data_IF_852001504660
#
_entry.id   IF_852001504660
#
_cell.length_a   1.000
_cell.length_b   1.000
_cell.length_c   1.000
_cell.angle_alpha   90.00
_cell.angle_beta   90.00
_cell.angle_gamma   90.00
#
_symmetry.space_group_name_H-M   'P 1'
#
loop_
_entity.id
_entity.type
_entity.pdbx_description
1 polymer ?
#
# COMPACT_ATOMS: atom_id res chain seq x y z
N UNK A 1 -35.50 19.42 20.40
CA UNK A 1 -35.53 19.88 19.23
C UNK A 1 -34.47 19.08 18.62
N UNK A 2 -34.93 17.75 17.82
CA UNK A 2 -34.12 16.61 16.99
C UNK A 2 -33.53 17.59 15.99
N UNK A 3 -32.63 17.64 15.48
CA UNK A 3 -31.48 17.90 14.23
C UNK A 3 -32.07 16.43 13.67
N UNK A 4 -32.21 16.48 12.57
CA UNK A 4 -32.72 15.39 11.74
C UNK A 4 -31.20 15.46 10.43
N UNK A 5 -30.41 15.12 11.12
CA UNK A 5 -28.98 15.36 10.28
C UNK A 5 -29.09 13.76 9.20
N UNK A 6 -29.32 14.13 8.13
CA UNK A 6 -29.80 13.44 6.84
C UNK A 6 -28.65 12.32 6.68
N UNK A 7 -29.04 11.32 6.92
CA UNK A 7 -28.13 10.24 6.43
C UNK A 7 -27.95 10.28 4.96
N UNK A 8 -26.62 10.37 4.06
CA UNK A 8 -26.95 10.20 2.61
C UNK A 8 -27.11 8.60 2.33
N UNK A 9 -28.44 8.80 1.91
CA UNK A 9 -29.19 7.64 1.23
C UNK A 9 -28.44 6.66 0.71
N UNK A 10 -27.99 5.33 1.11
CA UNK A 10 -27.30 4.13 0.72
C UNK A 10 -27.08 4.45 -0.95
N UNK A 11 -28.36 5.08 -1.70
CA UNK A 11 -28.32 4.71 -3.00
C UNK A 11 -27.62 5.63 -3.53
N UNK A 12 -27.68 7.13 -3.11
CA UNK A 12 -27.06 7.58 -3.81
C UNK A 12 -25.24 7.73 -3.77
N UNK A 13 -24.69 7.01 -2.71
CA UNK A 13 -23.38 6.45 -2.83
C UNK A 13 -23.22 5.21 -3.89
N UNK A 14 -24.28 4.37 -3.52
CA UNK A 14 -23.95 2.98 -5.15
C UNK A 14 -24.28 4.20 -6.64
N UNK A 15 -24.87 4.87 -7.06
CA UNK A 15 -24.98 6.04 -7.80
C UNK A 15 -23.71 6.47 -8.06
N UNK A 16 -22.97 7.29 -7.14
CA UNK A 16 -21.59 7.80 -7.42
C UNK A 16 -20.44 6.48 -7.80
N UNK A 17 -21.09 5.19 -7.12
CA UNK A 17 -19.58 4.23 -7.06
C UNK A 17 -20.21 3.74 -8.74
N UNK A 18 -21.02 3.00 -8.82
CA UNK A 18 -21.45 2.80 -10.36
C UNK A 18 -21.01 3.69 -11.50
N UNK A 19 -21.33 4.80 -11.26
CA UNK A 19 -20.55 6.00 -11.68
C UNK A 19 -19.45 6.36 -12.24
N UNK A 20 -18.51 6.76 -11.27
CA UNK A 20 -16.82 6.19 -11.19
C UNK A 20 -16.54 4.84 -11.28
N UNK A 21 -16.83 3.46 -11.34
CA UNK A 21 -16.51 2.24 -12.11
C UNK A 21 -17.15 2.44 -13.42
N UNK A 22 -18.29 2.91 -14.02
CA UNK A 22 -18.54 2.90 -15.74
C UNK A 22 -17.25 4.10 -15.68
N UNK A 23 -17.19 5.26 -15.75
CA UNK A 23 -16.10 5.98 -15.73
C UNK A 23 -14.95 5.41 -16.09
N UNK A 24 -13.87 5.09 -14.94
CA UNK A 24 -13.15 3.97 -15.26
C UNK A 24 -13.17 3.05 -16.16
N UNK A 25 -14.16 2.31 -16.88
CA UNK A 25 -14.46 1.15 -17.85
C UNK A 25 -14.33 2.47 -19.05
N UNK A 26 -14.98 3.48 -19.12
CA UNK A 26 -15.03 4.34 -20.13
C UNK A 26 -13.93 5.08 -20.58
N UNK A 27 -13.28 5.54 -19.44
CA UNK A 27 -11.44 6.43 -19.91
C UNK A 27 -10.90 5.08 -20.41
N UNK A 28 -10.83 3.95 -19.95
CA UNK A 28 -9.94 2.71 -20.26
C UNK A 28 -10.38 2.43 -21.74
N UNK A 29 -11.88 1.90 -21.96
CA UNK A 29 -12.27 1.76 -23.33
C UNK A 29 -11.95 2.98 -24.53
N UNK A 30 -12.24 4.05 -23.58
CA UNK A 30 -11.41 4.95 -24.66
C UNK A 30 -9.79 4.44 -25.08
N UNK A 31 -8.82 4.34 -23.80
CA UNK A 31 -7.71 4.20 -24.11
C UNK A 31 -7.41 2.69 -24.79
N UNK A 32 -8.11 1.92 -25.08
CA UNK A 32 -7.91 0.81 -25.80
C UNK A 32 -8.78 1.09 -27.36
N UNK A 33 -9.15 1.63 -27.34
CA UNK A 33 -9.52 2.29 -28.46
C UNK A 33 -8.71 3.31 -29.13
N UNK A 34 -8.18 4.24 -28.58
CA UNK A 34 -7.30 5.25 -29.19
C UNK A 34 -6.11 3.84 -29.22
N UNK A 35 -5.53 3.15 -28.32
CA UNK A 35 -4.52 1.95 -28.85
C UNK A 35 -4.57 1.03 -30.02
N UNK A 36 -5.71 0.86 -30.35
CA UNK A 36 -6.21 0.25 -31.40
C UNK A 36 -5.78 1.06 -32.86
N UNK A 37 -6.04 2.52 -32.45
CA UNK A 37 -5.75 3.62 -33.98
C UNK A 37 -4.27 3.87 -33.81
N UNK A 38 -3.62 3.71 -33.03
CA UNK A 38 -2.00 3.82 -33.36
C UNK A 38 -1.65 2.85 -34.23
N UNK A 39 -2.35 1.29 -33.76
CA UNK A 39 -2.12 0.05 -34.34
C UNK A 39 -2.16 -0.45 -36.03
N UNK A 40 -3.27 0.84 -36.32
CA UNK A 40 -4.01 0.69 -37.80
C UNK A 40 -2.66 1.00 -39.08
N UNK A 41 -1.75 2.01 -38.18
CA UNK A 41 -0.31 2.87 -39.36
C UNK A 41 0.65 1.99 -40.19
N UNK A 42 0.55 1.00 -39.70
CA UNK A 42 2.20 0.32 -39.90
C UNK A 42 1.96 -1.07 -40.77
N UNK A 43 1.42 -0.10 -42.06
CA UNK A 43 1.57 -1.13 -43.60
C UNK A 43 2.00 -0.44 -44.97
N UNK A 44 3.09 -0.08 -45.23
CA UNK A 44 3.53 -0.76 -46.17
C UNK A 44 4.78 0.18 -46.55
N UNK A 45 6.14 -0.57 -47.39
CA UNK A 45 7.22 -0.03 -48.10
C UNK A 45 8.55 0.42 -46.79
N UNK A 46 9.40 -0.54 -47.27
CA UNK A 46 10.48 -0.36 -47.87
C UNK A 46 11.67 -1.54 -47.32
N UNK A 47 12.15 -1.96 -48.05
CA UNK A 47 13.60 -2.67 -47.79
C UNK A 47 14.66 -2.03 -47.10
N UNK A 48 15.04 -2.74 -45.47
CA UNK A 48 15.96 -2.33 -45.15
C UNK A 48 15.98 -3.07 -44.32
N UNK A 49 16.96 -4.51 -44.71
CA UNK A 49 18.27 -5.29 -43.79
C UNK A 49 18.72 -4.92 -42.34
N UNK A 50 18.59 -4.75 -41.28
CA UNK A 50 19.56 -5.03 -40.16
C UNK A 50 19.35 -5.08 -38.78
N UNK A 51 19.91 -5.80 -37.79
CA UNK A 51 20.33 -6.09 -36.63
C UNK A 51 18.71 -5.69 -35.74
N UNK A 52 17.69 -5.89 -36.27
CA UNK A 52 16.53 -6.88 -35.08
C UNK A 52 16.57 -7.62 -35.47
N UNK A 53 17.26 -8.84 -34.75
CA UNK A 53 16.82 -10.67 -34.17
C UNK A 53 15.32 -10.51 -34.16
N UNK A 54 14.74 -11.45 -34.85
CA UNK A 54 13.18 -11.80 -34.28
C UNK A 54 13.37 -11.96 -32.75
N UNK A 55 13.09 -10.99 -31.40
CA UNK A 55 12.97 -11.58 -30.45
C UNK A 55 11.53 -11.43 -30.32
N UNK A 56 10.40 -11.68 -30.55
CA UNK A 56 9.32 -12.09 -30.37
C UNK A 56 9.27 -13.67 -29.90
N UNK A 57 9.83 -14.61 -30.94
CA UNK A 57 9.30 -15.97 -30.46
C UNK A 57 10.56 -16.22 -29.58
N UNK A 58 11.48 -15.72 -29.46
CA UNK A 58 12.02 -16.16 -27.59
C UNK A 58 11.05 -15.48 -26.19
N UNK A 59 10.81 -14.62 -26.82
CA UNK A 59 9.93 -13.67 -25.56
C UNK A 59 8.85 -15.14 -25.34
N UNK A 60 8.16 -15.13 -26.24
CA UNK A 60 7.17 -16.43 -26.00
C UNK A 60 6.81 -17.24 -25.86
N UNK A 61 9.04 -18.07 -25.63
CA UNK A 61 9.49 -19.16 -25.35
C UNK A 61 9.76 -19.10 -24.03
N UNK A 62 10.24 -18.21 -23.50
CA UNK A 62 10.57 -17.73 -22.23
C UNK A 62 9.39 -17.25 -21.03
N UNK A 63 8.23 -16.97 -21.96
CA UNK A 63 7.33 -16.85 -21.27
C UNK A 63 6.40 -17.75 -21.14
N UNK A 64 6.66 -19.11 -21.91
CA UNK A 64 6.04 -20.41 -21.97
C UNK A 64 6.45 -21.21 -21.02
N UNK A 65 8.01 -21.44 -20.87
CA UNK A 65 8.65 -21.86 -19.55
C UNK A 65 8.97 -21.31 -18.20
N UNK A 66 8.13 -20.38 -17.59
CA UNK A 66 7.79 -19.56 -16.42
C UNK A 66 6.64 -20.37 -16.17
N UNK A 67 5.83 -21.08 -16.75
CA UNK A 67 4.02 -21.10 -16.45
C UNK A 67 4.53 -21.88 -15.12
N UNK A 68 3.37 -21.17 -14.24
CA UNK A 68 3.02 -21.11 -12.62
C UNK A 68 1.96 -20.50 -11.97
N UNK A 69 1.69 -19.03 -12.90
CA UNK A 69 0.30 -18.78 -12.82
C UNK A 69 -0.58 -18.84 -12.52
N UNK A 70 -1.81 -19.10 -12.19
CA UNK A 70 -2.87 -19.19 -12.12
C UNK A 70 -3.87 -18.68 -13.54
N UNK A 71 -3.00 -17.36 -13.99
CA UNK A 71 -3.26 -16.95 -15.43
C UNK A 71 -1.86 -16.47 -16.01
N UNK A 72 -1.62 -17.03 -16.77
CA UNK A 72 -0.37 -16.89 -17.75
C UNK A 72 -0.55 -15.66 -18.41
N UNK A 73 -0.36 -14.25 -18.06
CA UNK A 73 -0.81 -12.86 -18.81
C UNK A 73 0.49 -12.76 -19.50
N UNK A 74 1.56 -13.33 -19.37
CA UNK A 74 2.42 -12.80 -20.24
C UNK A 74 2.42 -13.98 -21.56
N UNK A 75 2.17 -15.22 -21.47
CA UNK A 75 1.75 -16.07 -22.83
C UNK A 75 0.80 -15.45 -23.49
N UNK A 76 -0.28 -15.04 -22.86
CA UNK A 76 -1.11 -14.57 -23.40
C UNK A 76 -0.92 -12.85 -24.36
N UNK A 77 -0.19 -11.96 -23.60
CA UNK A 77 0.62 -10.87 -24.02
C UNK A 77 1.64 -11.26 -25.51
N UNK A 78 2.47 -11.73 -24.65
CA UNK A 78 4.02 -12.46 -25.97
C UNK A 78 2.91 -13.41 -27.11
N UNK A 79 2.54 -14.11 -26.81
CA UNK A 79 2.44 -15.25 -27.84
C UNK A 79 1.07 -15.41 -28.38
N UNK A 80 0.02 -14.71 -27.56
CA UNK A 80 -1.32 -15.18 -28.14
C UNK A 80 -1.50 -12.93 -29.02
N UNK A 81 -1.28 -12.35 -27.96
CA UNK A 81 -1.43 -11.02 -29.02
C UNK A 81 -0.37 -10.66 -29.97
N UNK A 82 0.18 -10.84 -30.09
CA UNK A 82 1.77 -10.72 -30.93
C UNK A 82 1.75 -9.76 -31.68
N UNK A 83 0.24 -9.23 -32.55
CA UNK A 83 -0.05 -8.15 -33.78
C UNK A 83 -0.55 -7.37 -33.31
N UNK A 84 -0.87 -7.60 -31.86
CA UNK A 84 -2.12 -6.34 -31.18
C UNK A 84 -1.19 -6.30 -29.73
N UNK A 85 0.08 -5.68 -30.03
CA UNK A 85 0.05 -5.34 -28.25
C UNK A 85 -0.12 -3.82 -27.71
N UNK A 86 -0.31 -3.18 -28.15
CA UNK A 86 -1.10 -1.76 -27.40
C UNK A 86 -2.60 -2.20 -27.27
N UNK A 87 -2.94 -3.16 -27.68
CA UNK A 87 -4.32 -3.38 -26.86
C UNK A 87 -4.07 -3.99 -25.65
N UNK A 88 -3.24 -5.37 -26.01
CA UNK A 88 -2.55 -6.36 -24.65
C UNK A 88 -2.04 -5.15 -23.50
N UNK A 89 -1.22 -4.23 -23.61
CA UNK A 89 -1.11 -3.32 -22.90
C UNK A 89 -2.43 -2.47 -21.89
N UNK A 90 -3.14 -2.02 -22.90
CA UNK A 90 -4.34 -1.34 -22.38
C UNK A 90 -5.16 -2.43 -21.72
N UNK A 91 -5.04 -3.71 -21.77
CA UNK A 91 -6.05 -4.64 -21.23
C UNK A 91 -5.57 -4.74 -19.95
N UNK A 92 -4.07 -5.14 -19.65
CA UNK A 92 -3.40 -5.37 -18.53
C UNK A 92 -3.94 -4.38 -18.05
N UNK A 93 -3.59 -2.88 -18.60
CA UNK A 93 -3.82 -1.69 -18.03
C UNK A 93 -5.38 -1.59 -17.09
N UNK A 94 -6.65 -1.81 -18.05
CA UNK A 94 -7.90 -2.09 -17.52
C UNK A 94 -7.88 -3.34 -16.47
N UNK A 95 -7.26 -4.09 -16.50
CA UNK A 95 -7.48 -5.43 -15.06
C UNK A 95 -7.22 -4.77 -14.35
N UNK A 96 -5.43 -4.17 -13.95
CA UNK A 96 -4.92 -3.61 -13.04
C UNK A 96 -6.01 -2.35 -12.37
N UNK A 97 -6.24 -1.58 -12.90
CA UNK A 97 -7.22 -0.26 -12.53
C UNK A 97 -8.69 -0.88 -12.13
N UNK A 98 -9.21 -2.17 -12.41
CA UNK A 98 -10.60 -2.89 -12.28
C UNK A 98 -9.97 -3.58 -10.98
N UNK A 99 -8.75 -4.23 -10.51
CA UNK A 99 -8.45 -4.46 -9.41
C UNK A 99 -8.29 -3.70 -8.43
N UNK A 100 -7.54 -2.62 -8.13
CA UNK A 100 -7.35 -1.50 -7.42
C UNK A 100 -8.68 -1.08 -7.14
N UNK A 101 -9.35 -0.96 -8.03
CA UNK A 101 -10.90 -0.38 -7.78
C UNK A 101 -11.61 -1.31 -6.84
N UNK A 102 -11.93 -2.59 -7.08
CA UNK A 102 -12.17 -3.60 -6.03
C UNK A 102 -11.41 -3.57 -5.06
N UNK A 103 -10.83 -3.52 -4.55
CA UNK A 103 -9.59 -3.56 -3.45
C UNK A 103 -10.07 -2.56 -2.87
N UNK A 104 -10.23 -1.27 -3.55
CA UNK A 104 -10.37 -0.02 -2.82
C UNK A 104 -11.64 -0.23 -2.21
N UNK A 105 -13.05 -0.37 -3.05
CA UNK A 105 -14.18 -0.61 -2.57
C UNK A 105 -14.35 -1.51 -1.12
N UNK A 106 -13.61 -2.58 -1.74
CA UNK A 106 -14.06 -3.60 -0.78
C UNK A 106 -13.30 -3.57 0.66
N UNK A 107 -12.03 -3.11 0.77
CA UNK A 107 -11.46 -2.27 1.71
C UNK A 107 -12.84 -1.45 2.49
N UNK A 108 -12.93 -0.63 1.89
CA UNK A 108 -13.55 0.47 2.36
C UNK A 108 -14.87 -0.03 3.23
N UNK A 109 -15.30 -1.14 2.87
CA UNK A 109 -16.60 -1.75 3.28
C UNK A 109 -16.71 -2.65 4.05
N UNK A 110 -15.68 -3.28 3.77
CA UNK A 110 -15.53 -4.90 5.05
C UNK A 110 -14.35 -4.79 5.60
N UNK A 111 -13.03 -4.25 5.44
CA UNK A 111 -11.74 -4.09 5.85
C UNK A 111 -11.45 -3.10 7.14
N UNK A 112 -11.92 -2.10 6.90
CA UNK A 112 -12.12 -0.95 7.61
C UNK A 112 -12.78 -0.92 8.61
N UNK A 113 -14.22 -1.24 8.64
CA UNK A 113 -15.34 -1.71 9.54
C UNK A 113 -14.64 -2.71 10.90
N UNK A 114 -14.11 -3.74 10.26
CA UNK A 114 -13.61 -4.88 10.98
C UNK A 114 -12.57 -4.07 11.57
N UNK A 115 -11.26 -3.57 11.33
CA UNK A 115 -10.39 -2.86 11.73
C UNK A 115 -10.87 -1.72 12.57
N UNK A 116 -11.64 -1.19 12.42
CA UNK A 116 -12.16 -0.46 13.67
C UNK A 116 -12.89 -0.91 14.74
N UNK A 117 -13.74 -2.33 14.60
CA UNK A 117 -14.24 -2.90 15.73
C UNK A 117 -13.71 -3.41 16.36
N UNK A 118 -11.86 -4.23 15.94
CA UNK A 118 -11.33 -4.78 16.34
C UNK A 118 -10.53 -3.75 17.22
N UNK A 119 -9.88 -2.83 17.03
CA UNK A 119 -9.49 -1.17 17.66
C UNK A 119 -10.35 -0.92 18.90
N UNK A 120 -11.67 -1.10 18.80
CA UNK A 120 -12.75 -0.38 19.74
C UNK A 120 -12.89 -1.68 20.73
N UNK A 121 -12.76 -3.01 20.50
CA UNK A 121 -12.86 -4.33 21.36
C UNK A 121 -11.53 -3.99 22.25
N UNK A 122 -10.10 -3.27 21.67
CA UNK A 122 -9.06 -3.59 22.32
C UNK A 122 -8.25 -2.57 23.49
N UNK A 123 -9.10 -1.40 22.91
CA UNK A 123 -9.42 -0.38 23.37
C UNK A 123 -7.66 0.27 22.54
N UNK A 124 -8.00 0.12 21.34
CA UNK A 124 -6.75 0.56 20.69
C UNK A 124 -6.75 1.97 20.04
N UNK A 125 -5.90 3.28 20.30
CA UNK A 125 -6.02 4.27 19.62
C UNK A 125 -6.13 4.02 18.27
N UNK A 126 -6.59 5.07 17.21
CA UNK A 126 -6.53 5.14 15.66
C UNK A 126 -5.13 4.82 15.14
N UNK A 127 -4.16 5.86 15.79
CA UNK A 127 -3.30 5.92 15.13
C UNK A 127 -2.41 4.38 15.38
N UNK A 128 -2.49 3.83 16.72
CA UNK A 128 -1.97 2.32 16.80
C UNK A 128 -2.61 1.15 16.59
N UNK A 129 -3.88 1.39 16.03
CA UNK A 129 -4.85 0.27 14.99
C UNK A 129 -4.39 0.81 13.83
N UNK A 130 -3.74 1.43 13.16
CA UNK A 130 -3.44 1.96 11.34
C UNK A 130 -2.29 1.00 11.26
N UNK A 131 -1.28 1.68 12.54
CA UNK A 131 0.23 0.98 12.26
C UNK A 131 0.43 -0.44 12.45
N UNK A 132 -0.75 -1.24 13.51
CA UNK A 132 -1.12 -2.74 14.03
C UNK A 132 -1.55 -3.10 12.57
N UNK A 133 -2.83 -3.06 12.83
CA UNK A 133 -3.92 -4.00 12.17
C UNK A 133 -3.93 -3.59 10.83
N UNK A 134 -4.07 -2.64 10.29
CA UNK A 134 -4.46 -1.99 8.61
C UNK A 134 -2.96 -2.38 7.95
N UNK A 135 -1.64 -1.90 8.75
CA UNK A 135 -0.03 -2.75 8.44
C UNK A 135 -0.46 -4.44 8.09
N UNK A 136 -0.98 -5.03 9.37
CA UNK A 136 -1.20 -6.52 9.24
C UNK A 136 -1.91 -7.08 8.03
N UNK A 137 -3.60 -6.47 8.04
CA UNK A 137 -3.72 -7.03 6.82
C UNK A 137 -3.01 -7.02 5.47
N UNK A 138 -2.56 -5.59 5.54
CA UNK A 138 -2.08 -5.68 4.08
C UNK A 138 -0.50 -6.04 4.01
N UNK A 139 -0.21 -6.49 5.19
CA UNK A 139 1.28 -7.27 4.68
C UNK A 139 1.26 -8.55 4.65
N UNK A 140 0.84 -9.01 5.20
CA UNK A 140 0.18 -10.62 5.90
C UNK A 140 0.38 -11.29 4.38
N UNK A 141 -0.69 -11.48 3.29
CA UNK A 141 -0.55 -11.81 1.81
C UNK A 141 0.64 -11.87 1.46
N UNK A 142 1.35 -10.50 1.57
CA UNK A 142 2.72 -10.62 1.23
C UNK A 142 3.53 -11.57 1.19
N UNK A 143 3.99 -11.51 2.49
CA UNK A 143 4.56 -12.61 3.26
C UNK A 143 4.36 -13.83 3.31
N UNK A 144 3.25 -14.21 3.50
CA UNK A 144 3.16 -15.88 2.69
C UNK A 144 3.26 -15.93 0.99
N UNK A 145 2.84 -15.01 0.60
CA UNK A 145 3.23 -15.68 -0.77
C UNK A 145 4.92 -15.54 -1.45
N UNK A 146 5.67 -14.42 -0.79
CA UNK A 146 7.10 -14.51 -0.62
C UNK A 146 7.57 -16.09 -0.04
N UNK A 147 6.84 -16.53 0.68
CA UNK A 147 7.12 -17.73 1.57
C UNK A 147 6.77 -18.67 0.82
N UNK A 148 5.81 -18.88 0.24
CA UNK A 148 5.36 -19.75 -0.45
C UNK A 148 6.18 -19.83 -1.83
N UNK A 149 6.84 -18.73 -2.71
CA UNK A 149 7.33 -18.44 -3.61
C UNK A 149 9.22 -18.83 -3.35
N UNK A 150 9.74 -18.44 -2.13
CA UNK A 150 11.02 -19.56 -1.30
C UNK A 150 10.67 -20.74 -1.21
N UNK A 151 9.63 -21.34 -1.24
CA UNK A 151 9.78 -22.68 -0.49
C UNK A 151 9.60 -23.95 -1.20
N UNK A 152 8.12 -23.16 -2.97
CA UNK A 152 8.35 -23.89 -4.00
C UNK A 152 9.71 -24.02 -4.79
N UNK A 153 10.87 -23.17 -4.63
CA UNK A 153 12.08 -22.75 -5.35
C UNK A 153 13.29 -24.06 -4.67
N UNK A 154 13.06 -24.64 -3.17
CA UNK A 154 13.94 -25.25 -2.29
C UNK A 154 13.55 -27.19 -2.66
N UNK A 155 12.78 -27.27 -4.22
CA UNK A 155 12.89 -28.29 -4.37
C UNK A 155 14.20 -29.08 -5.07
N UNK A 156 15.05 -28.68 -5.13
CA UNK A 156 16.22 -28.63 -5.21
C UNK A 156 17.47 -28.49 -4.04
N UNK A 157 17.98 -29.31 -3.46
CA UNK A 157 19.12 -29.18 -2.05
C UNK A 157 20.15 -28.59 -2.18
N UNK A 158 20.86 -28.35 -3.41
CA UNK A 158 21.73 -27.19 -3.25
C UNK A 158 21.65 -25.86 -3.94
N UNK A 159 21.80 -25.16 -3.15
CA UNK A 159 22.20 -23.68 -2.99
C UNK A 159 21.03 -22.52 -3.40
N UNK A 160 20.26 -22.48 -2.19
CA UNK A 160 19.35 -21.48 -2.34
C UNK A 160 20.11 -20.06 -3.05
N UNK A 161 21.19 -19.71 -3.17
CA UNK A 161 21.45 -18.98 -3.74
C UNK A 161 22.55 -19.36 -5.25
N UNK A 162 22.43 -20.35 -6.19
CA UNK A 162 22.78 -20.67 -7.35
C UNK A 162 23.47 -19.04 -8.33
N UNK A 163 24.63 -18.83 -8.17
CA UNK A 163 24.83 -17.67 -8.66
C UNK A 163 24.57 -17.79 -10.97
N UNK A 164 24.14 -19.12 -11.56
CA UNK A 164 24.12 -19.52 -12.58
C UNK A 164 22.32 -19.93 -12.69
N UNK A 165 21.49 -19.98 -11.21
CA UNK A 165 20.40 -20.84 -11.85
C UNK A 165 19.26 -19.93 -10.90
N UNK A 166 19.31 -18.70 -10.12
CA UNK A 166 18.53 -18.69 -8.64
C UNK A 166 17.48 -17.28 -8.60
N UNK A 167 16.94 -16.88 -10.11
CA UNK A 167 16.66 -15.16 -9.53
C UNK A 167 15.24 -15.31 -8.95
N UNK A 168 14.58 -15.85 -7.95
CA UNK A 168 13.14 -16.55 -8.14
C UNK A 168 13.09 -15.65 -6.29
N UNK A 169 14.69 -15.83 -5.44
CA UNK A 169 14.44 -15.67 -3.83
C UNK A 169 14.72 -13.65 -4.17
N UNK A 170 15.73 -13.30 -5.51
CA UNK A 170 15.73 -11.83 -5.05
C UNK A 170 14.60 -11.24 -6.06
N UNK A 171 14.09 -11.53 -7.02
CA UNK A 171 12.84 -11.24 -7.77
C UNK A 171 11.72 -11.15 -7.06
N UNK A 172 11.42 -11.86 -5.67
CA UNK A 172 10.27 -11.57 -5.06
C UNK A 172 10.22 -10.42 -3.86
N UNK A 173 11.62 -10.04 -3.30
CA UNK A 173 12.15 -9.35 -2.41
C UNK A 173 12.33 -8.19 -3.15
N UNK A 174 12.79 -7.84 -4.67
CA UNK A 174 12.60 -6.54 -5.04
C UNK A 174 11.24 -6.09 -5.37
N UNK A 175 10.21 -7.31 -5.49
CA UNK A 175 8.53 -6.80 -6.27
C UNK A 175 8.47 -6.29 -4.88
N UNK A 176 8.30 -7.09 -2.97
CA UNK A 176 7.76 -6.19 -2.18
C UNK A 176 8.62 -4.84 -1.74
N UNK A 177 9.76 -4.74 -1.94
CA UNK A 177 10.36 -3.15 -1.62
C UNK A 177 9.58 -2.26 -2.68
N UNK A 178 9.77 -2.45 -3.73
CA UNK A 178 9.26 -1.49 -5.38
C UNK A 178 7.88 -1.47 -4.85
N UNK A 179 7.00 -2.23 -4.67
CA UNK A 179 5.36 -2.16 -4.10
C UNK A 179 5.64 -1.21 -2.90
N UNK A 180 6.10 -1.38 -1.80
CA UNK A 180 6.01 -0.47 -0.91
C UNK A 180 6.43 0.97 -1.00
N UNK A 181 7.45 1.09 -2.21
CA UNK A 181 8.37 2.52 -2.12
C UNK A 181 7.14 3.06 -3.11
N UNK A 182 6.33 2.60 -3.94
CA UNK A 182 4.89 2.80 -4.85
C UNK A 182 4.00 3.41 -3.78
N UNK A 183 3.64 2.57 -2.87
CA UNK A 183 2.47 3.01 -1.68
C UNK A 183 3.09 4.12 -1.18
N UNK A 184 4.18 4.35 -0.20
CA UNK A 184 4.91 5.63 0.21
C UNK A 184 5.21 7.13 -0.66
N UNK A 185 5.45 6.48 -1.64
CA UNK A 185 5.37 7.33 -2.74
C UNK A 185 4.21 8.28 -3.50
N UNK A 186 3.70 7.56 -4.42
CA UNK A 186 2.12 7.46 -4.85
C UNK A 186 1.08 7.63 -3.92
N UNK A 187 0.64 6.73 -3.16
CA UNK A 187 -0.21 6.80 -2.50
C UNK A 187 -0.37 7.88 -1.42
N UNK A 188 0.46 7.87 -0.50
CA UNK A 188 0.60 9.32 -0.07
C UNK A 188 0.32 10.42 -0.59
N UNK A 189 1.05 10.53 -1.18
CA UNK A 189 1.50 11.59 -2.18
C UNK A 189 0.18 11.99 -2.54
N UNK A 190 -0.77 11.61 -3.54
CA UNK A 190 -2.06 11.41 -3.75
C UNK A 190 -2.89 12.12 -2.64
N UNK A 191 -2.82 11.04 -1.90
CA UNK A 191 -3.92 10.90 -0.52
C UNK A 191 -3.80 12.64 0.37
N UNK A 192 -2.47 13.41 0.31
CA UNK A 192 -2.07 14.38 0.72
C UNK A 192 -2.47 15.59 -0.27
N UNK A 193 -2.52 15.36 -1.64
CA UNK A 193 -2.59 16.41 -2.60
C UNK A 193 -4.21 16.39 -2.27
N UNK A 194 -5.39 15.32 -2.31
CA UNK A 194 -6.96 14.66 -2.37
C UNK A 194 -6.70 15.71 -0.88
N UNK A 195 -6.95 15.50 0.14
CA UNK A 195 -7.34 15.33 1.60
C UNK A 195 -6.90 17.12 1.97
N UNK A 196 -6.33 17.67 1.20
CA UNK A 196 -5.69 19.07 2.24
C UNK A 196 -6.29 19.93 2.73
N UNK A 197 -6.53 20.69 3.90
CA UNK A 197 -5.34 21.05 4.46
C UNK A 197 -5.79 19.81 5.99
N UNK A 198 -4.97 18.99 6.31
CA UNK A 198 -5.15 18.13 7.09
C UNK A 198 -3.70 18.39 8.04
N UNK A 199 -2.97 19.04 9.56
CA UNK A 199 -1.75 18.91 10.16
C UNK A 199 -1.23 17.84 10.16
N UNK A 200 0.12 17.82 9.29
CA UNK A 200 0.68 16.80 9.56
C UNK A 200 2.00 17.07 10.89
N UNK A 201 1.97 16.55 12.06
CA UNK A 201 3.04 16.57 13.15
C UNK A 201 4.68 15.86 12.59
N UNK A 202 4.63 17.38 12.23
CA UNK A 202 6.53 16.62 10.87
C UNK A 202 7.31 15.40 11.79
N UNK A 203 7.03 16.06 13.27
CA UNK A 203 8.57 14.66 13.73
C UNK A 203 8.19 13.03 14.10
N UNK A 204 6.88 12.79 13.97
CA UNK A 204 6.63 11.19 13.80
C UNK A 204 6.44 10.82 12.44
N UNK A 205 6.01 12.50 11.55
CA UNK A 205 6.46 11.67 9.91
C UNK A 205 7.84 11.94 9.17
N UNK A 206 8.73 12.68 10.27
CA UNK A 206 10.12 12.38 9.56
C UNK A 206 10.31 11.02 9.51
N UNK A 207 10.56 11.08 11.12
CA UNK A 207 10.60 9.83 11.79
C UNK A 207 10.30 8.06 10.83
N UNK A 208 9.35 7.90 10.59
CA UNK A 208 8.73 7.11 10.16
C UNK A 208 9.03 6.77 8.27
N UNK A 209 9.36 8.23 7.64
CA UNK A 209 9.72 8.09 6.69
C UNK A 209 11.65 7.72 6.48
N UNK A 210 12.19 8.67 7.44
CA UNK A 210 13.80 8.17 7.75
C UNK A 210 13.94 6.96 8.07
N UNK A 211 13.35 6.43 8.66
CA UNK A 211 13.14 4.61 9.09
C UNK A 211 12.80 3.80 8.07
N UNK A 212 12.04 3.90 7.21
CA UNK A 212 11.62 3.69 6.06
C UNK A 212 12.10 3.21 4.95
N UNK A 213 12.96 4.97 4.87
CA UNK A 213 14.62 4.96 3.70
C UNK A 213 15.64 4.12 4.08
N UNK A 214 15.99 4.07 5.69
CA UNK A 214 16.86 3.27 6.50
C UNK A 214 16.87 1.85 5.33
N UNK A 215 15.57 1.69 6.11
CA UNK A 215 15.40 0.06 5.99
C UNK A 215 14.99 -0.77 4.42
N UNK A 216 14.84 0.28 3.76
CA UNK A 216 15.01 0.03 2.38
C UNK A 216 16.29 -0.11 1.74
N UNK A 217 16.76 0.75 2.32
CA UNK A 217 18.35 0.89 1.48
C UNK A 217 19.81 -0.19 2.42
N UNK A 218 19.29 -0.80 3.73
CA UNK A 218 19.95 -1.86 4.47
C UNK A 218 19.11 -2.93 3.51
N UNK A 219 18.07 -3.27 2.97
CA UNK A 219 17.54 -4.19 2.26
C UNK A 219 18.49 -4.50 0.93
N UNK A 220 18.56 -2.97 0.20
CA UNK A 220 18.94 -2.99 -1.00
C UNK A 220 20.62 -3.76 -0.99
N UNK A 221 21.02 -3.27 -0.14
CA UNK A 221 22.61 -3.68 0.29
C UNK A 221 22.95 -5.17 0.60
N UNK A 222 21.92 -5.85 1.77
CA UNK A 222 22.00 -6.91 2.12
C UNK A 222 21.57 -7.87 0.72
N UNK A 223 21.01 -6.94 -0.41
CA UNK A 223 20.83 -8.23 -1.66
C UNK A 223 21.85 -7.65 -2.87
N UNK A 224 22.32 -6.88 -1.86
CA UNK A 224 23.41 -6.21 -3.41
C UNK A 224 24.78 -7.41 -3.92
N UNK A 225 25.11 -7.98 -2.82
CA UNK A 225 25.95 -9.04 -2.93
C UNK A 225 25.63 -10.54 -3.08
N UNK A 226 24.28 -10.73 -3.54
CA UNK A 226 23.99 -11.70 -3.63
C UNK A 226 23.99 -13.09 -2.62
N UNK A 227 24.64 -12.81 -1.52
CA UNK A 227 24.58 -13.69 -0.46
C UNK A 227 24.37 -13.57 0.92
N UNK A 228 22.84 -13.88 1.70
CA UNK A 228 22.15 -13.22 2.83
C UNK A 228 22.62 -14.46 3.82
N UNK A 229 23.39 -13.68 4.75
CA UNK A 229 23.51 -14.16 5.79
C UNK A 229 22.41 -14.43 7.20
N UNK A 230 22.44 -16.01 7.60
CA UNK A 230 21.94 -15.72 8.73
C UNK A 230 21.43 -14.79 9.62
N UNK A 231 22.57 -14.06 9.95
CA UNK A 231 22.59 -12.90 10.80
C UNK A 231 21.63 -11.80 10.36
N UNK A 232 22.04 -11.47 8.75
CA UNK A 232 21.02 -10.45 8.55
C UNK A 232 19.62 -10.77 7.98
N UNK A 233 19.80 -11.92 7.59
CA UNK A 233 18.01 -12.26 7.49
C UNK A 233 17.24 -12.38 9.03
N UNK A 234 18.06 -12.25 10.09
CA UNK A 234 17.16 -12.27 11.55
C UNK A 234 17.36 -10.60 12.12
N UNK A 235 17.93 -9.85 11.14
CA UNK A 235 18.57 -8.19 11.69
C UNK A 235 17.16 -7.51 11.14
N UNK A 236 16.68 -8.41 10.06
CA UNK A 236 15.80 -7.39 9.10
C UNK A 236 14.12 -7.56 9.65
N UNK A 237 14.05 -8.90 10.33
CA UNK A 237 12.41 -8.55 11.53
C UNK A 237 12.51 -8.27 12.67
N UNK A 238 14.13 -8.26 13.44
CA UNK A 238 14.46 -7.65 14.32
C UNK A 238 14.48 -6.17 14.61
N UNK A 239 14.63 -5.65 13.39
CA UNK A 239 14.68 -4.00 12.95
C UNK A 239 13.07 -3.50 13.13
N UNK A 240 12.30 -4.29 12.81
CA UNK A 240 11.09 -4.29 12.53
C UNK A 240 10.24 -3.92 13.66
N UNK A 241 10.27 -5.01 14.83
CA UNK A 241 9.87 -5.17 15.97
C UNK A 241 10.32 -4.07 16.45
N UNK A 242 11.43 -4.06 16.77
CA UNK A 242 12.31 -2.46 17.15
C UNK A 242 11.77 -1.43 17.07
N UNK A 243 11.30 -1.17 15.92
CA UNK A 243 10.58 0.08 14.97
C UNK A 243 9.36 0.48 15.83
N UNK A 244 8.60 -0.72 15.57
CA UNK A 244 6.91 -0.98 15.82
C UNK A 244 7.28 -0.69 17.29
N UNK A 245 7.45 -1.50 18.51
CA UNK A 245 7.98 -1.06 19.40
C UNK A 245 8.04 0.55 20.12
N UNK A 246 9.24 1.20 19.12
CA UNK A 246 9.79 2.72 19.39
C UNK A 246 8.37 3.20 19.14
N UNK A 247 7.76 3.17 17.74
CA UNK A 247 6.52 3.45 17.78
C UNK A 247 5.44 3.56 18.62
N UNK A 248 4.99 2.56 18.70
CA UNK A 248 4.04 2.29 19.91
C UNK A 248 4.18 2.97 21.43
N UNK A 249 5.52 2.96 21.88
CA UNK A 249 5.59 3.67 22.96
C UNK A 249 5.87 5.11 23.24
N UNK A 250 5.89 5.71 21.71
CA UNK A 250 6.11 6.74 21.66
C UNK A 250 4.98 7.72 21.75
N UNK A 251 3.97 6.69 20.57
CA UNK A 251 2.28 7.44 20.64
C UNK A 251 1.32 6.28 22.57
N UNK A 252 1.99 5.95 23.42
CA UNK A 252 1.69 5.68 24.77
C UNK A 252 2.05 6.90 25.65
N UNK A 253 3.37 7.11 25.09
CA UNK A 253 4.05 8.47 25.54
C UNK A 253 3.02 9.58 25.14
N UNK A 254 2.55 9.96 23.95
CA UNK A 254 1.75 11.10 23.21
C UNK A 254 0.58 10.98 24.39
N UNK A 255 -0.43 9.74 24.13
CA UNK A 255 -1.42 9.90 24.76
C UNK A 255 -1.49 9.99 25.95
N UNK A 256 -0.36 9.71 26.92
CA UNK A 256 -0.36 9.89 28.58
C UNK A 256 0.22 11.01 28.80
N UNK A 257 0.42 11.62 27.70
CA UNK A 257 1.24 13.76 28.35
C UNK A 257 -0.57 14.24 27.96
N UNK A 258 -1.20 14.03 27.00
CA UNK A 258 -2.72 14.15 26.69
C UNK A 258 -3.42 14.59 27.75
N UNK A 259 -3.56 13.10 28.28
CA UNK A 259 -4.47 12.85 29.54
C UNK A 259 -4.05 13.38 30.36
N UNK A 260 -2.63 13.59 30.92
CA UNK A 260 -2.42 14.35 32.22
C UNK A 260 -2.14 15.98 31.64
N UNK A 261 -2.40 16.46 30.56
CA UNK A 261 -2.48 17.26 30.42
C UNK A 261 -4.17 18.22 30.88
N UNK A 262 -5.47 17.45 30.28
CA UNK A 262 -5.98 17.35 30.56
C UNK A 262 -7.01 17.52 32.45
N UNK A 263 -6.33 16.61 32.79
CA UNK A 263 -6.16 16.72 33.65
C UNK A 263 -5.92 17.77 34.75
N UNK A 264 -4.56 18.28 34.46
CA UNK A 264 -3.79 19.81 35.35
C UNK A 264 -5.23 20.79 34.60
N UNK A 265 -5.64 20.55 33.82
CA UNK A 265 -6.50 21.92 33.07
C UNK A 265 -7.92 21.90 33.33
N UNK A 266 -8.47 20.54 34.29
CA UNK A 266 -9.70 20.28 35.10
C UNK A 266 -9.34 20.89 35.68
N UNK A 267 -8.05 20.41 36.78
CA UNK A 267 -8.00 20.95 38.01
C UNK A 267 -8.21 22.82 38.63
N UNK A 268 -7.34 22.98 37.26
CA UNK A 268 -7.16 24.63 37.43
C UNK A 268 -8.12 25.45 37.28
N UNK A 269 -9.80 24.78 36.62
CA UNK A 269 -10.63 25.38 36.27
C UNK A 269 -11.72 24.66 37.48
N UNK A 270 -11.39 23.82 38.23
CA UNK A 270 -11.98 23.82 39.81
C UNK A 270 -11.97 24.73 40.44
N UNK A 271 -10.50 24.33 40.84
CA UNK A 271 -9.59 26.05 41.45
C UNK A 271 -10.04 27.49 41.92
N UNK A 272 -10.15 28.05 40.10
CA UNK A 272 -10.54 28.81 39.89
C UNK A 272 -12.18 29.36 40.39
N UNK A 273 -13.15 28.05 39.94
CA UNK A 273 -14.37 28.25 40.51
C UNK A 273 -14.80 28.35 42.30
N UNK A 274 -13.80 27.32 42.51
CA UNK A 274 -13.92 27.89 43.96
C UNK A 274 -13.33 29.01 44.60
N UNK A 275 -12.45 29.77 43.95
CA UNK A 275 -12.12 30.79 43.97
C UNK A 275 -12.94 32.24 43.67
N UNK A 276 -14.00 32.17 42.72
CA UNK A 276 -15.14 32.66 42.15
C UNK A 276 -16.17 33.01 43.14
N UNK A 277 -16.65 31.59 43.87
CA UNK A 277 -17.33 31.58 44.27
C UNK A 277 -17.51 31.95 45.73
N UNK A 278 -15.95 32.03 46.15
CA UNK A 278 -16.18 32.41 47.95
C UNK A 278 -15.64 33.92 47.69
N UNK A 279 -15.49 34.53 46.72
CA UNK A 279 -15.65 35.78 46.73
C UNK A 279 -16.98 36.75 46.49
N UNK A 280 -17.75 35.64 45.94
CA UNK A 280 -19.03 36.52 45.35
C UNK A 280 -20.17 36.18 47.17
N UNK A 281 -19.31 35.12 47.46
CA UNK A 281 -20.49 35.24 49.23
C UNK A 281 -19.60 36.26 50.36
N UNK A 282 -18.60 36.44 50.02
CA UNK A 282 -18.23 37.54 50.87
C UNK A 282 -18.57 38.84 50.84
N UNK A 283 -19.03 39.30 49.40
CA UNK A 283 -19.87 40.45 48.88
C UNK A 283 -21.20 40.60 49.40
N UNK A 284 -21.67 39.61 49.29
CA UNK A 284 -23.53 39.62 49.77
C UNK A 284 -23.66 40.00 50.99
N UNK A 285 -22.99 40.29 52.39
CA UNK A 285 -22.90 40.27 53.55
C UNK A 285 -22.57 41.61 54.24
N UNK A 286 -22.30 42.33 53.75
CA UNK A 286 -22.28 43.68 53.83
C UNK A 286 -23.15 44.43 54.03
#
# INVERSE_FOLDING_TARGET
MEGSEARPTVRMRWRERAVNGALVLVLVGSCVDAASGLGAGASDGGSRRSLLVDEAPELCRVASQRGGSLVDYRVLHHCRMRGARATSVALMLLVVALVFWILGDTAERYFCPVVKTLADRWNLAPATAGVTLLALGNGAPDVFASLAAATSSTRNPEGVFDPDGGHAAGAGAGAIVSAGMFVSCAVVGAVALVAAPFPVDPAPFLRDVLCYLACTCATALIVADGKVHAREAAALPACYVLFVAYVAFGELQSQRRTVRGRKRDAGRRDVEIGRTTTTTTTTTTT
#
